data_IF_726500967453
#
_entry.id   IF_726500967453
#
_cell.length_a   1.000
_cell.length_b   1.000
_cell.length_c   1.000
_cell.angle_alpha   90.00
_cell.angle_beta   90.00
_cell.angle_gamma   90.00
#
_symmetry.space_group_name_H-M   'P 1'
#
loop_
_entity.id
_entity.type
_entity.pdbx_description
1 polymer ?
#
# COMPACT_ATOMS: atom_id res chain seq x y z
N UNK A 1 2.64 -22.25 -4.75
CA UNK A 1 3.48 -21.80 -5.87
C UNK A 1 4.23 -20.75 -5.23
N UNK A 2 5.55 -20.84 -4.95
CA UNK A 2 6.61 -19.62 -4.21
C UNK A 2 6.56 -18.23 -5.37
N UNK A 3 6.09 -17.23 -5.15
CA UNK A 3 5.97 -15.58 -5.88
C UNK A 3 7.24 -15.50 -5.49
N UNK A 4 8.04 -14.15 -6.88
CA UNK A 4 8.83 -13.89 -6.50
C UNK A 4 8.23 -12.70 -6.00
N UNK A 5 8.70 -11.83 -4.70
CA UNK A 5 7.94 -10.75 -4.27
C UNK A 5 8.57 -9.39 -5.19
N UNK A 6 9.41 -9.34 -5.02
CA UNK A 6 10.52 -8.76 -5.62
C UNK A 6 9.79 -8.26 -7.26
N UNK A 7 9.80 -9.05 -8.47
CA UNK A 7 9.45 -9.16 -9.39
C UNK A 7 7.84 -8.81 -9.60
N UNK A 8 7.04 -9.17 -8.52
CA UNK A 8 5.35 -9.34 -8.42
C UNK A 8 5.54 -7.39 -8.43
N UNK A 9 6.29 -6.75 -7.89
CA UNK A 9 6.30 -5.57 -7.39
C UNK A 9 7.00 -4.28 -8.14
N UNK A 10 7.79 -4.68 -8.91
CA UNK A 10 8.18 -4.23 -10.04
C UNK A 10 7.54 -4.16 -11.11
N UNK A 11 6.63 -5.20 -11.15
CA UNK A 11 5.56 -5.52 -12.64
C UNK A 11 4.64 -4.71 -12.08
N UNK A 12 4.25 -3.68 -11.38
CA UNK A 12 3.22 -3.04 -11.00
C UNK A 12 1.99 -3.91 -9.88
N UNK A 13 2.12 -5.32 -10.19
CA UNK A 13 1.23 -6.22 -9.69
C UNK A 13 0.52 -6.13 -8.14
N UNK A 14 1.42 -5.70 -7.43
CA UNK A 14 0.81 -5.50 -5.84
C UNK A 14 0.45 -3.53 -6.34
N UNK A 15 0.80 -2.98 -6.84
CA UNK A 15 -0.08 -2.02 -7.09
C UNK A 15 -1.55 -1.83 -7.92
N UNK A 16 -1.36 -2.89 -8.70
CA UNK A 16 -2.70 -3.54 -9.30
C UNK A 16 -3.67 -3.68 -8.65
N UNK A 17 -3.19 -4.57 -7.46
CA UNK A 17 -3.99 -5.03 -6.53
C UNK A 17 -4.53 -4.45 -5.35
N UNK A 18 -3.81 -3.45 -5.16
CA UNK A 18 -4.40 -2.23 -3.95
C UNK A 18 -5.57 -1.74 -4.88
N UNK A 19 -5.06 -1.24 -5.91
CA UNK A 19 -6.15 -0.30 -6.65
C UNK A 19 -7.38 -1.42 -7.13
N UNK A 20 -7.50 -2.94 -7.24
CA UNK A 20 -9.20 -3.40 -7.59
C UNK A 20 -9.40 -3.68 -6.15
N UNK A 21 -9.24 -2.91 -5.06
CA UNK A 21 -9.84 -3.12 -4.19
C UNK A 21 -10.84 -1.73 -3.81
N UNK A 22 -10.70 -0.84 -4.75
CA UNK A 22 -11.61 0.37 -4.74
C UNK A 22 -13.40 -0.43 -6.24
N UNK A 23 -12.80 -1.78 -6.46
CA UNK A 23 -13.60 -2.57 -7.79
C UNK A 23 -15.35 -2.13 -7.09
N UNK A 24 -16.29 -2.06 -7.85
CA UNK A 24 -17.18 -2.26 -7.56
C UNK A 24 -17.73 -3.92 -7.49
N UNK A 25 -17.09 -4.59 -8.00
CA UNK A 25 -17.32 -6.32 -8.44
C UNK A 25 -16.81 -6.66 -6.97
N UNK A 26 -17.44 -7.53 -6.11
CA UNK A 26 -17.21 -7.88 -4.61
C UNK A 26 -16.54 -9.21 -4.81
N UNK A 27 -16.62 -9.97 -5.80
CA UNK A 27 -15.63 -11.14 -6.39
C UNK A 27 -14.32 -10.82 -6.00
N UNK A 28 -14.28 -9.66 -7.33
CA UNK A 28 -12.51 -9.36 -7.47
C UNK A 28 -11.98 -8.93 -6.06
N UNK A 29 -12.85 -8.32 -5.60
CA UNK A 29 -12.37 -7.62 -4.05
C UNK A 29 -12.13 -9.18 -3.23
N UNK A 30 -12.93 -9.80 -3.34
CA UNK A 30 -12.31 -10.90 -2.16
C UNK A 30 -11.02 -11.90 -2.59
N UNK A 31 -11.19 -11.94 -4.48
CA UNK A 31 -10.00 -12.29 -4.81
C UNK A 31 -8.51 -11.58 -4.56
N UNK A 32 -8.77 -10.75 -4.60
CA UNK A 32 -7.27 -9.21 -4.60
C UNK A 32 -7.13 -9.21 -3.21
N UNK A 33 -8.08 -9.70 -1.77
CA UNK A 33 -7.69 -9.31 -0.54
C UNK A 33 -7.34 -11.42 -0.23
N UNK A 34 -7.27 -12.14 -0.64
CA UNK A 34 -6.74 -13.18 -0.56
C UNK A 34 -5.22 -13.42 -0.99
N UNK A 35 -5.57 -12.18 -2.77
CA UNK A 35 -3.92 -12.77 -3.07
C UNK A 35 -3.01 -11.67 -2.39
N UNK A 36 -3.45 -10.27 -1.63
CA UNK A 36 -2.79 -9.50 -1.02
C UNK A 36 -2.13 -10.20 0.50
N UNK A 37 -3.25 -11.28 1.12
CA UNK A 37 -2.67 -12.14 2.26
C UNK A 37 -1.91 -13.12 1.77
N UNK A 38 -1.73 -13.46 0.59
CA UNK A 38 -0.95 -14.76 0.48
C UNK A 38 0.41 -13.65 0.12
N UNK A 39 0.57 -13.20 -0.66
CA UNK A 39 1.85 -12.09 -0.77
C UNK A 39 2.36 -11.52 0.36
N UNK A 40 1.94 -11.19 1.51
CA UNK A 40 1.78 -10.98 2.73
C UNK A 40 3.10 -12.47 2.97
N UNK A 41 2.34 -13.01 3.14
CA UNK A 41 3.39 -14.58 3.43
C UNK A 41 3.95 -15.04 2.86
N UNK A 42 4.28 -14.46 1.57
CA UNK A 42 5.58 -15.12 0.66
C UNK A 42 6.50 -14.18 1.09
N UNK A 43 6.22 -12.36 1.57
CA UNK A 43 6.71 -11.57 1.58
C UNK A 43 7.76 -11.82 2.99
N UNK A 44 7.18 -12.14 4.06
CA UNK A 44 7.82 -13.04 5.37
C UNK A 44 9.57 -13.51 5.30
N UNK A 45 9.37 -14.41 4.01
CA UNK A 45 10.52 -15.44 3.54
C UNK A 45 11.36 -14.63 2.90
N UNK A 46 11.42 -13.57 2.30
CA UNK A 46 12.22 -13.00 1.10
C UNK A 46 12.89 -11.55 1.43
N UNK A 47 13.74 -11.38 1.19
CA UNK A 47 14.75 -10.11 1.02
C UNK A 47 15.07 -8.79 0.58
N UNK A 48 14.53 -7.91 0.05
CA UNK A 48 14.85 -6.83 -1.18
C UNK A 48 14.26 -5.37 -0.39
N UNK A 49 14.67 -4.57 -1.09
CA UNK A 49 15.02 -3.21 -0.28
C UNK A 49 13.73 -2.81 0.08
N UNK A 50 12.15 -2.75 -0.69
CA UNK A 50 11.59 -2.29 -0.19
C UNK A 50 10.53 -3.22 0.76
N UNK A 51 10.67 -3.91 1.28
CA UNK A 51 10.62 -5.42 1.65
C UNK A 51 9.81 -4.75 3.25
N UNK A 52 10.50 -4.04 3.65
CA UNK A 52 10.18 -3.64 5.23
C UNK A 52 9.00 -3.07 4.86
N UNK A 53 8.94 -1.18 4.01
CA UNK A 53 8.20 -0.55 3.75
C UNK A 53 6.61 -0.90 2.75
N UNK A 54 7.00 -2.01 2.26
CA UNK A 54 5.69 -2.67 1.57
C UNK A 54 4.84 -3.52 3.02
N UNK A 55 5.66 -4.60 3.89
CA UNK A 55 4.87 -5.07 4.91
C UNK A 55 4.98 -4.10 5.86
N UNK A 56 5.07 -3.15 6.45
CA UNK A 56 4.13 -1.89 7.14
C UNK A 56 3.27 -1.29 6.72
N UNK A 57 3.34 -1.06 5.05
CA UNK A 57 1.93 -0.43 4.52
C UNK A 57 1.02 -1.84 4.75
N UNK A 58 0.93 -3.17 4.54
CA UNK A 58 -0.14 -4.13 4.21
C UNK A 58 -0.56 -4.38 5.58
N UNK A 59 0.51 -4.16 6.70
CA UNK A 59 -0.16 -4.02 8.12
C UNK A 59 -0.86 -3.18 8.46
N UNK A 60 -0.45 -1.48 8.61
CA UNK A 60 -1.46 -0.64 8.16
C UNK A 60 -2.99 -0.64 7.95
N UNK A 61 -2.81 -1.18 6.40
CA UNK A 61 -3.99 -1.74 5.74
C UNK A 61 -4.98 -2.35 6.55
N UNK A 62 -4.21 -3.54 6.59
CA UNK A 62 -4.71 -5.10 7.79
C UNK A 62 -5.74 -4.05 8.64
N UNK A 63 -4.71 -3.50 9.26
CA UNK A 63 -5.58 -2.87 10.90
C UNK A 63 -6.88 -2.04 10.57
N UNK A 64 -6.72 -1.40 9.51
CA UNK A 64 -8.15 -0.20 8.48
C UNK A 64 -9.18 -0.91 8.34
N UNK A 65 -9.08 -2.31 7.86
CA UNK A 65 -10.29 -2.91 7.55
C UNK A 65 -11.03 -3.67 8.35
N UNK A 66 -12.21 -2.89 8.72
CA UNK A 66 -12.94 -3.60 10.10
C UNK A 66 -14.25 -4.36 9.53
N UNK A 67 -14.82 -4.15 8.09
CA UNK A 67 -15.32 -5.25 7.43
C UNK A 67 -15.36 -5.87 6.38
N UNK A 68 -15.06 -7.46 6.35
CA UNK A 68 -14.95 -8.32 5.37
C UNK A 68 -15.28 -7.87 3.76
N UNK A 69 -14.32 -7.97 2.98
CA UNK A 69 -14.61 -7.67 1.93
C UNK A 69 -15.10 -6.15 1.81
N UNK A 70 -14.00 -4.94 2.17
CA UNK A 70 -14.44 -3.76 2.28
C UNK A 70 -14.40 -3.08 0.94
N UNK A 71 -14.88 -2.11 0.49
CA UNK A 71 -14.60 -1.44 -0.82
C UNK A 71 -13.69 -0.29 -0.45
N UNK A 72 -12.80 -0.07 -0.74
CA UNK A 72 -12.08 1.06 -0.55
C UNK A 72 -12.52 2.06 -1.46
N UNK A 73 -12.56 3.47 -0.68
CA UNK A 73 -12.54 4.47 -1.58
C UNK A 73 -11.64 4.57 -2.74
N UNK A 74 -11.76 4.96 -3.72
CA UNK A 74 -10.45 4.89 -5.19
C UNK A 74 -9.92 5.64 -5.05
N UNK A 75 -10.02 7.05 -4.26
CA UNK A 75 -8.20 7.96 -4.12
C UNK A 75 -7.15 6.69 -2.95
N UNK A 76 -8.02 6.68 -1.83
CA UNK A 76 -6.64 5.78 -1.20
C UNK A 76 -6.65 4.45 -1.84
N UNK A 77 -7.13 3.67 -2.82
CA UNK A 77 -6.91 2.82 -3.31
C UNK A 77 -5.58 3.29 -4.17
N UNK A 78 -6.00 4.53 -5.23
CA UNK A 78 -5.07 4.87 -5.99
C UNK A 78 -3.46 5.26 -5.12
N UNK A 79 -3.75 6.04 -3.85
CA UNK A 79 -2.92 6.52 -2.58
C UNK A 79 -1.79 5.23 -2.02
N UNK A 80 -2.15 4.43 -2.30
CA UNK A 80 -1.59 2.88 -1.62
C UNK A 80 -0.80 2.43 -2.98
N UNK A 81 -1.72 2.47 -3.95
CA UNK A 81 -0.94 1.91 -5.15
C UNK A 81 0.54 2.85 -5.69
N UNK A 82 0.24 3.96 -5.49
CA UNK A 82 1.17 4.88 -5.44
C UNK A 82 2.24 5.15 -4.47
N UNK A 83 2.08 4.71 -3.27
CA UNK A 83 2.68 4.09 -2.02
C UNK A 83 3.87 3.19 -2.51
N UNK A 84 3.17 1.99 -3.06
CA UNK A 84 3.95 0.94 -3.96
C UNK A 84 5.43 1.45 -4.59
N UNK A 85 4.60 2.19 -5.79
CA UNK A 85 5.66 2.66 -6.52
C UNK A 85 7.14 3.67 -6.54
N UNK A 86 6.26 4.42 -5.00
CA UNK A 86 7.62 5.14 -4.32
C UNK A 86 8.47 4.42 -3.59
N UNK A 87 8.09 3.47 -3.07
CA UNK A 87 8.75 2.36 -2.49
C UNK A 87 9.89 1.84 -3.39
N UNK A 88 9.84 1.71 -4.81
CA UNK A 88 10.60 0.99 -5.59
C UNK A 88 11.60 2.34 -6.19
N UNK A 89 11.06 3.47 -5.66
CA UNK A 89 12.23 4.43 -6.05
C UNK A 89 12.82 5.56 -4.61
N UNK A 90 13.40 4.98 -3.81
CA UNK A 90 14.09 5.48 -2.72
C UNK A 90 14.86 6.79 -3.15
N UNK A 91 15.09 7.17 -4.68
CA UNK A 91 15.89 8.09 -4.77
C UNK A 91 15.15 9.55 -4.58
N UNK A 92 13.49 9.64 -4.79
CA UNK A 92 12.22 10.05 -4.75
C UNK A 92 12.39 11.11 -3.19
N UNK A 93 12.45 12.48 -3.66
CA UNK A 93 12.88 13.36 -1.95
C UNK A 93 11.52 13.10 -1.14
N UNK A 94 10.30 13.00 -1.58
CA UNK A 94 9.10 12.22 -0.79
C UNK A 94 9.53 10.81 0.04
N UNK A 95 10.29 9.94 -0.44
CA UNK A 95 10.83 8.61 0.15
C UNK A 95 10.34 8.64 1.62
N UNK A 96 11.83 9.79 2.21
CA UNK A 96 11.91 9.87 3.64
C UNK A 96 10.51 10.68 4.22
N UNK A 97 9.90 11.24 3.86
CA UNK A 97 8.58 11.94 4.09
C UNK A 97 7.20 11.00 4.29
N UNK A 98 7.29 9.88 3.52
CA UNK A 98 5.96 9.18 3.89
C UNK A 98 6.27 8.09 4.27
N UNK A 99 7.69 7.58 4.37
CA UNK A 99 8.25 6.37 5.03
C UNK A 99 8.34 6.86 6.57
N UNK A 100 8.35 7.93 6.99
CA UNK A 100 8.39 8.83 8.17
C UNK A 100 7.02 8.48 8.75
N UNK A 101 5.99 9.14 7.75
CA UNK A 101 4.37 9.31 7.98
C UNK A 101 4.25 7.67 8.80
N UNK A 102 4.04 6.65 7.56
CA UNK A 102 3.96 5.38 7.74
C UNK A 102 4.37 4.94 9.49
N UNK A 103 5.32 4.81 9.47
CA UNK A 103 6.21 4.30 10.87
C UNK A 103 5.24 5.01 12.40
N UNK A 104 4.57 6.29 11.71
CA UNK A 104 3.70 6.80 12.64
C UNK A 104 2.34 6.50 13.13
N UNK A 105 1.99 6.27 12.07
CA UNK A 105 0.59 5.28 12.16
C UNK A 105 0.56 4.39 12.82
N UNK A 106 -0.94 3.76 13.25
CA UNK A 106 -1.02 2.65 13.70
C UNK A 106 -2.53 1.68 13.10
N UNK A 107 -2.93 2.69 12.41
CA UNK A 107 -3.63 2.94 10.93
C UNK A 107 -3.73 3.54 9.44
N UNK A 108 -4.18 2.82 9.08
CA UNK A 108 -4.22 4.16 7.37
C UNK A 108 -6.01 4.92 7.34
N UNK A 109 -6.33 5.61 7.55
CA UNK A 109 -7.77 6.31 7.15
C UNK A 109 -8.02 5.93 5.72
N UNK A 110 -9.16 4.88 5.88
CA UNK A 110 -9.50 4.74 4.79
C UNK A 110 -10.55 5.59 4.72
N UNK A 111 -11.53 6.60 4.95
CA UNK A 111 -12.37 7.89 4.69
C UNK A 111 -11.19 9.01 4.62
N UNK A 112 -11.15 9.22 4.52
CA UNK A 112 -10.23 10.50 4.16
C UNK A 112 -8.62 10.21 3.84
N UNK A 113 -7.94 10.86 2.95
CA UNK A 113 -6.92 11.09 1.94
C UNK A 113 -5.42 10.60 3.18
N UNK A 114 -4.92 10.22 3.82
CA UNK A 114 -3.70 10.33 4.36
C UNK A 114 -2.60 11.03 3.33
N UNK A 115 -2.18 11.86 4.49
CA UNK A 115 -1.24 12.92 4.25
C UNK A 115 -1.53 13.86 3.32
N UNK A 116 -2.90 13.75 3.04
CA UNK A 116 -3.49 15.35 2.05
C UNK A 116 -3.19 16.71 2.87
N UNK A 117 -3.79 17.18 3.83
CA UNK A 117 -3.11 18.11 4.45
C UNK A 117 -1.54 18.09 5.16
N UNK A 118 -0.75 17.18 5.47
CA UNK A 118 0.27 17.61 5.36
C UNK A 118 1.03 17.94 4.31
N UNK A 119 1.05 16.84 3.19
CA UNK A 119 1.80 17.27 2.20
C UNK A 119 1.31 18.78 1.18
N UNK A 120 0.25 19.19 1.39
CA UNK A 120 -0.38 20.67 1.23
C UNK A 120 -0.15 21.87 1.72
N UNK A 121 0.46 21.47 3.00
CA UNK A 121 0.36 22.80 3.62
C UNK A 121 2.13 22.32 4.30
N UNK A 122 3.09 21.18 4.03
CA UNK A 122 4.00 21.65 3.91
C UNK A 122 4.63 22.88 3.15
N UNK A 123 4.50 23.73 3.45
CA UNK A 123 5.39 25.12 3.22
C UNK A 123 7.10 25.01 2.73
N UNK A 124 7.21 23.78 2.11
CA UNK A 124 8.97 23.42 1.58
C UNK A 124 9.05 22.40 0.41
N UNK A 125 8.13 23.05 -0.85
CA UNK A 125 8.62 23.12 -1.97
C UNK A 125 9.17 24.03 -2.32
N UNK A 126 10.65 24.42 -1.54
CA UNK A 126 11.44 25.53 -2.68
C UNK A 126 12.92 24.32 -2.17
#
# INVERSE_FOLDING_TARGET
>A
CVVKCQQFVEKHCLAYCLMALSSRCGLLRAVVYNCLARFEQHLISQRFYCKEQILTMLTLLKHSIKKSNLKLAPIVALFLSKLVDLFTHPESKLYRTITRFLLKQSYIDLVHIPLFSELFHSSTIE
#
